data_IF_650395301482
#
_entry.id   IF_650395301482
#
_cell.length_a   1.000
_cell.length_b   1.000
_cell.length_c   1.000
_cell.angle_alpha   90.00
_cell.angle_beta   90.00
_cell.angle_gamma   90.00
#
_symmetry.space_group_name_H-M   'P 1'
#
loop_
_entity.id
_entity.type
_entity.pdbx_description
1 polymer ?
#
# COMPACT_ATOMS: atom_id res chain seq x y z
N UNK A 1 -20.55 8.23 -13.66
CA UNK A 1 -18.98 8.17 -13.72
C UNK A 1 -18.54 7.80 -12.23
N UNK A 2 -19.33 8.45 -11.23
CA UNK A 2 -19.17 7.97 -10.01
C UNK A 2 -19.00 6.43 -9.30
N UNK A 3 -19.60 5.24 -10.21
CA UNK A 3 -19.72 3.84 -10.29
C UNK A 3 -18.04 3.55 -10.70
N UNK A 4 -17.51 3.86 -11.24
CA UNK A 4 -16.22 3.63 -11.95
C UNK A 4 -15.20 3.72 -10.88
N UNK A 5 -15.17 4.97 -10.09
CA UNK A 5 -14.18 5.30 -8.80
C UNK A 5 -14.62 4.80 -7.49
N UNK A 6 -16.02 3.84 -7.37
CA UNK A 6 -16.06 3.45 -6.30
C UNK A 6 -15.57 1.59 -6.41
N UNK A 7 -15.46 1.70 -7.60
CA UNK A 7 -15.80 -0.33 -8.31
C UNK A 7 -13.82 -0.16 -8.65
N UNK A 8 -13.68 0.44 -9.71
CA UNK A 8 -12.08 0.26 -9.99
C UNK A 8 -10.92 1.03 -9.43
N UNK A 9 -10.80 2.00 -8.88
CA UNK A 9 -10.10 2.37 -7.63
C UNK A 9 -9.89 1.75 -6.86
N UNK A 10 -10.53 1.24 -5.92
CA UNK A 10 -10.65 0.79 -4.80
C UNK A 10 -9.64 -0.61 -4.81
N UNK A 11 -9.57 -1.50 -5.94
CA UNK A 11 -8.31 -2.30 -6.36
C UNK A 11 -7.00 -1.91 -7.30
N UNK A 12 -7.68 -1.13 -8.02
CA UNK A 12 -6.42 -0.79 -8.81
C UNK A 12 -5.30 0.15 -8.63
N UNK A 13 -5.83 1.11 -7.06
CA UNK A 13 -5.37 2.29 -6.51
C UNK A 13 -4.19 1.28 -5.69
N UNK A 14 -4.79 0.22 -4.99
CA UNK A 14 -4.06 -0.22 -4.11
C UNK A 14 -2.69 -0.90 -4.70
N UNK A 15 -2.80 -1.60 -6.01
CA UNK A 15 -1.89 -2.13 -6.76
C UNK A 15 -0.69 -1.35 -7.04
N UNK A 16 -1.31 -0.51 -7.61
CA UNK A 16 -0.91 1.57 -8.37
C UNK A 16 0.36 1.76 -7.05
N UNK A 17 -0.23 1.89 -5.64
CA UNK A 17 0.47 2.55 -4.97
C UNK A 17 1.56 1.28 -3.90
N UNK A 18 1.25 0.50 -4.26
CA UNK A 18 1.75 -0.88 -4.14
C UNK A 18 3.00 -1.21 -4.83
N UNK A 19 3.36 -0.71 -6.39
CA UNK A 19 4.29 -0.79 -7.04
C UNK A 19 4.76 0.63 -7.16
N UNK A 20 4.35 1.69 -6.82
CA UNK A 20 4.87 2.96 -6.63
C UNK A 20 5.88 3.13 -5.06
N UNK A 21 5.84 2.37 -4.38
CA UNK A 21 6.32 1.98 -3.29
C UNK A 21 7.33 1.22 -2.99
N UNK A 22 7.40 0.17 -3.70
CA UNK A 22 8.27 -0.72 -4.34
C UNK A 22 9.19 -0.34 -4.78
N UNK A 23 8.92 0.38 -5.84
CA UNK A 23 9.82 1.23 -6.68
C UNK A 23 10.55 2.26 -6.20
N UNK A 24 10.13 2.92 -5.19
CA UNK A 24 10.85 4.02 -4.68
C UNK A 24 11.74 3.26 -3.52
N UNK A 25 11.59 2.18 -2.99
CA UNK A 25 12.24 1.60 -1.93
C UNK A 25 13.39 0.43 -2.91
N UNK A 26 13.03 -0.06 -3.56
CA UNK A 26 13.91 -0.97 -4.00
C UNK A 26 14.71 -0.38 -5.62
N UNK A 27 14.29 0.98 -5.94
CA UNK A 27 14.92 1.46 -7.49
C UNK A 27 15.73 3.08 -6.32
N UNK A 28 14.70 3.60 -6.56
CA UNK A 28 15.22 4.73 -6.20
C UNK A 28 16.08 5.30 -5.18
N UNK A 29 15.80 4.16 -3.86
CA UNK A 29 16.88 4.17 -2.72
C UNK A 29 16.80 5.91 -1.88
N UNK A 30 16.55 5.16 -0.64
CA UNK A 30 16.05 5.95 0.66
C UNK A 30 17.19 7.18 0.61
N UNK A 31 18.63 7.31 0.10
CA UNK A 31 18.90 8.35 0.42
C UNK A 31 18.74 9.61 -0.97
N UNK A 32 18.26 8.64 -1.75
CA UNK A 32 18.07 10.58 -3.33
C UNK A 32 16.74 10.53 -2.88
N UNK A 33 15.87 9.81 -2.25
CA UNK A 33 14.37 10.68 -2.18
C UNK A 33 14.51 11.55 -0.44
N UNK A 34 15.29 11.18 0.29
CA UNK A 34 16.04 11.97 1.31
C UNK A 34 16.39 13.56 0.38
N UNK A 35 17.18 12.88 -0.20
CA UNK A 35 17.80 14.37 -1.14
C UNK A 35 16.68 15.29 -1.70
N UNK A 36 15.63 14.16 -2.57
CA UNK A 36 14.26 14.90 -3.01
C UNK A 36 13.63 16.07 -1.92
N UNK A 37 13.50 15.30 -0.91
CA UNK A 37 12.54 16.32 0.06
C UNK A 37 13.20 17.49 0.43
N UNK A 38 14.40 17.18 0.63
CA UNK A 38 15.03 18.66 1.26
C UNK A 38 15.57 19.51 0.29
N UNK A 39 15.11 19.44 -0.84
CA UNK A 39 14.94 20.58 -2.06
C UNK A 39 13.62 20.49 -2.10
N UNK A 40 12.50 20.12 -1.69
CA UNK A 40 11.29 20.42 -1.89
C UNK A 40 10.83 20.86 -0.33
N UNK A 41 11.46 20.68 0.50
CA UNK A 41 10.55 21.32 1.98
C UNK A 41 11.48 22.74 2.32
N UNK A 42 12.69 22.73 1.95
CA UNK A 42 13.80 23.74 2.32
C UNK A 42 14.31 23.32 3.64
N UNK A 43 13.78 22.48 4.32
CA UNK A 43 14.72 22.12 5.65
C UNK A 43 14.71 20.30 5.55
N UNK A 44 15.53 19.65 6.47
CA UNK A 44 15.68 18.72 6.38
C UNK A 44 14.71 17.63 7.55
N UNK A 45 13.36 17.16 7.33
CA UNK A 45 12.67 16.55 8.24
C UNK A 45 13.20 15.78 8.61
N UNK A 46 13.56 15.68 9.75
CA UNK A 46 14.47 14.11 10.45
C UNK A 46 14.21 12.72 9.73
N UNK A 47 15.16 12.22 10.00
CA UNK A 47 15.55 10.65 9.27
C UNK A 47 13.60 9.98 9.96
N UNK A 48 13.16 10.00 11.17
CA UNK A 48 12.35 9.67 11.49
C UNK A 48 10.87 9.67 11.03
N UNK A 49 10.92 11.04 10.32
CA UNK A 49 9.62 11.34 9.57
C UNK A 49 9.52 11.16 8.55
N UNK A 50 10.74 11.06 7.53
CA UNK A 50 10.84 10.32 6.18
C UNK A 50 10.57 8.60 6.29
N UNK A 51 11.57 8.15 7.03
CA UNK A 51 11.47 6.32 7.20
C UNK A 51 9.81 5.91 7.46
N UNK A 52 9.11 7.30 8.87
CA UNK A 52 7.42 7.20 9.00
C UNK A 52 7.00 6.83 7.66
N UNK A 53 7.01 7.99 6.77
CA UNK A 53 6.45 8.09 5.68
C UNK A 53 6.70 6.97 4.69
N UNK A 54 7.80 6.56 3.97
CA UNK A 54 8.09 5.66 3.66
C UNK A 54 7.44 4.03 4.01
N UNK A 55 7.52 3.88 5.35
CA UNK A 55 7.36 2.35 5.88
C UNK A 55 6.02 2.68 6.59
N UNK A 56 5.54 3.59 7.20
CA UNK A 56 4.22 3.25 7.38
C UNK A 56 3.49 3.15 5.88
N UNK A 57 3.29 3.89 5.02
CA UNK A 57 2.50 3.31 3.42
C UNK A 57 2.99 2.08 3.47
N UNK A 58 4.10 1.32 3.49
CA UNK A 58 3.97 -0.11 2.82
C UNK A 58 3.18 -0.77 4.18
N UNK A 59 3.18 -0.56 5.18
CA UNK A 59 2.42 -1.19 6.35
C UNK A 59 0.96 -0.97 5.91
N UNK A 60 0.62 0.60 5.81
CA UNK A 60 -0.78 0.32 5.58
C UNK A 60 -1.78 -0.73 4.34
N UNK A 61 -0.39 -0.75 3.29
CA UNK A 61 -1.01 -1.56 2.04
C UNK A 61 -0.92 -2.92 2.48
N UNK A 62 0.23 -3.72 3.03
CA UNK A 62 -0.02 -4.98 3.60
C UNK A 62 -1.17 -4.86 4.35
N UNK A 63 -1.37 -4.22 5.67
CA UNK A 63 -2.40 -4.31 6.62
C UNK A 63 -3.89 -4.60 5.47
N UNK A 64 -4.43 -3.51 4.45
CA UNK A 64 -5.51 -3.86 3.69
C UNK A 64 -5.14 -5.15 2.92
N UNK A 65 -3.76 -5.65 2.20
CA UNK A 65 -3.96 -6.82 1.62
C UNK A 65 -3.94 -7.90 2.66
N UNK A 66 -3.31 -8.16 3.59
CA UNK A 66 -3.81 -8.83 4.54
C UNK A 66 -5.45 -9.60 4.79
N UNK A 67 -5.93 -8.36 5.50
CA UNK A 67 -7.39 -7.72 5.27
C UNK A 67 -8.46 -8.76 4.11
N UNK A 68 -7.65 -8.02 3.12
CA UNK A 68 -8.78 -8.98 1.97
C UNK A 68 -8.13 -10.07 1.58
N UNK A 69 -7.26 -10.72 1.77
CA UNK A 69 -7.03 -12.47 1.93
C UNK A 69 -7.70 -12.80 2.50
N UNK A 70 -7.48 -12.65 4.04
CA UNK A 70 -7.83 -13.18 5.23
C UNK A 70 -9.83 -13.62 4.66
N UNK A 71 -9.73 -12.40 4.48
CA UNK A 71 -11.95 -12.24 4.46
C UNK A 71 -11.73 -13.23 3.32
N UNK A 72 -11.24 -13.19 1.73
CA UNK A 72 -11.75 -13.99 0.85
C UNK A 72 -11.18 -15.51 1.10
N UNK A 73 -10.35 -15.49 1.69
CA UNK A 73 -10.28 -17.36 2.28
C UNK A 73 -11.41 -17.70 3.06
N UNK A 74 -11.49 -16.81 4.05
CA UNK A 74 -12.81 -17.12 4.89
C UNK A 74 -13.74 -17.18 4.31
N UNK A 75 -14.39 -16.93 3.27
CA UNK A 75 -15.78 -16.91 2.53
C UNK A 75 -15.27 -18.31 1.79
N UNK A 76 -14.21 -18.39 1.28
CA UNK A 76 -14.58 -19.28 0.48
C UNK A 76 -14.19 -20.46 0.95
N UNK A 77 -13.67 -20.74 2.19
CA UNK A 77 -13.75 -21.99 3.27
C UNK A 77 -14.87 -21.90 3.47
N UNK A 78 -15.53 -21.13 4.03
CA UNK A 78 -17.69 -21.45 4.40
C UNK A 78 -18.04 -21.68 3.17
N UNK A 79 -17.90 -21.61 1.86
CA UNK A 79 -19.04 -21.80 1.03
C UNK A 79 -18.28 -23.37 0.90
N UNK A 80 -17.20 -23.82 0.98
CA UNK A 80 -16.69 -25.52 0.45
C UNK A 80 -17.35 -26.12 1.91
N UNK A 81 -17.49 -25.31 2.95
CA UNK A 81 -17.99 -25.94 4.19
C UNK A 81 -19.65 -26.17 3.93
N UNK A 82 -19.86 -25.38 3.31
CA UNK A 82 -21.67 -25.18 3.33
C UNK A 82 -22.03 -26.39 1.95
N UNK A 83 -20.95 -26.33 0.68
CA UNK A 83 -21.15 -27.46 -0.01
C UNK A 83 -20.86 -28.59 0.09
N UNK A 84 -20.16 -29.26 0.84
CA UNK A 84 -20.05 -30.48 1.65
C UNK A 84 -20.99 -31.02 2.13
N UNK A 85 -22.13 -30.06 3.14
CA UNK A 85 -23.39 -30.53 3.76
C UNK A 85 -24.48 -30.36 2.93
#
# INVERSE_FOLDING_TARGET
MEWIIVYGTSWGLLIAVFCETIVISFFYGIKNFTRNLKEMLGFEPGYYWRFCWVVAAPIFLLVRLVHIFATKLQIRLRNLAKKVR
#
